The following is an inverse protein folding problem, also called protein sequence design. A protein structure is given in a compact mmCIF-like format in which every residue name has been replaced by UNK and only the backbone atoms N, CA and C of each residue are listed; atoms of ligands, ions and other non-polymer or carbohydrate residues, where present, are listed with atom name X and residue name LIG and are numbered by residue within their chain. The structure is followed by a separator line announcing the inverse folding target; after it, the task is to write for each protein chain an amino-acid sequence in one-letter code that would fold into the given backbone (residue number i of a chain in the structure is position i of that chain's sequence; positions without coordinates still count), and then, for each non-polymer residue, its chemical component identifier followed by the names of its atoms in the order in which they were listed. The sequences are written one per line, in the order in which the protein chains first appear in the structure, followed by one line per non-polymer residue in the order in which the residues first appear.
data_IF_130987245839
#
_entry.id   IF_130987245839
#
_cell.length_a   1.000
_cell.length_b   1.000
_cell.length_c   1.000
_cell.angle_alpha   90.00
_cell.angle_beta   90.00
_cell.angle_gamma   90.00
#
_symmetry.space_group_name_H-M   'P 1'
#
loop_
_entity.id
_entity.type
_entity.pdbx_description
1 polymer ?
#
# COMPACT_ATOMS: atom_id res chain seq x y z
N UNK A 1 -5.14 -4.82 -27.80
CA UNK A 1 -5.81 -4.45 -25.96
C UNK A 1 -6.62 -2.77 -27.13
N UNK A 2 -7.73 -3.07 -27.17
CA UNK A 2 -8.37 -2.11 -27.49
C UNK A 2 -7.84 -0.75 -26.93
N UNK A 3 -8.26 0.71 -27.49
CA UNK A 3 -7.50 1.69 -27.09
C UNK A 3 -8.69 2.12 -25.23
N UNK A 4 -9.73 1.79 -25.70
CA UNK A 4 -10.79 2.08 -24.15
C UNK A 4 -10.25 0.97 -23.19
N UNK A 5 -9.90 -0.62 -23.47
CA UNK A 5 -9.18 -1.58 -22.14
C UNK A 5 -8.36 -0.13 -22.00
N UNK A 6 -7.29 0.42 -22.57
CA UNK A 6 -6.01 0.95 -21.79
C UNK A 6 -6.26 1.92 -21.11
N UNK A 7 -7.00 2.77 -21.45
CA UNK A 7 -7.37 4.63 -20.68
C UNK A 7 -7.65 3.26 -18.88
N UNK A 8 -8.80 2.22 -19.20
CA UNK A 8 -9.20 1.56 -17.96
C UNK A 8 -8.25 1.35 -17.16
N UNK A 9 -6.86 0.42 -17.75
CA UNK A 9 -6.05 -0.40 -17.25
C UNK A 9 -4.90 0.87 -16.89
N UNK A 10 -4.71 2.27 -17.39
CA UNK A 10 -3.95 3.31 -16.78
C UNK A 10 -4.50 3.90 -15.63
N UNK A 11 -6.13 3.63 -15.37
CA UNK A 11 -6.71 4.19 -14.51
C UNK A 11 -6.52 3.00 -13.31
N UNK A 12 -7.02 1.56 -13.24
CA UNK A 12 -6.26 0.89 -12.03
C UNK A 12 -5.02 1.06 -11.56
N UNK A 13 -4.27 1.13 -12.65
CA UNK A 13 -2.66 1.12 -12.51
C UNK A 13 -2.49 2.43 -11.51
N UNK A 14 -2.74 3.76 -12.08
CA UNK A 14 -2.06 4.63 -11.23
C UNK A 14 -3.01 4.44 -9.70
N UNK A 15 -4.38 3.67 -9.11
CA UNK A 15 -4.68 3.88 -8.00
C UNK A 15 -3.92 2.73 -7.56
N UNK A 16 -3.21 1.50 -8.20
CA UNK A 16 -2.22 0.75 -7.60
C UNK A 16 -1.12 1.43 -7.13
N UNK A 17 -0.23 1.82 -7.90
CA UNK A 17 1.10 3.02 -7.53
C UNK A 17 0.37 3.91 -6.75
N UNK A 18 -0.40 4.94 -6.64
CA UNK A 18 -1.19 5.56 -5.12
C UNK A 18 -1.05 4.91 -4.01
N UNK A 19 -1.87 3.52 -3.83
CA UNK A 19 -2.02 3.06 -2.61
C UNK A 19 -0.40 2.73 -2.39
N UNK A 20 0.19 1.89 -3.53
CA UNK A 20 1.55 1.63 -2.54
C UNK A 20 2.29 2.65 -2.38
N UNK A 21 2.85 3.89 -2.86
CA UNK A 21 3.36 5.06 -2.17
C UNK A 21 2.81 5.41 -0.69
N UNK A 22 1.74 4.95 -0.73
CA UNK A 22 0.81 5.33 0.91
C UNK A 22 1.59 4.32 1.96
N UNK A 23 1.40 3.13 0.91
CA UNK A 23 1.81 1.83 2.34
C UNK A 23 3.41 2.11 2.72
N UNK A 24 4.21 2.60 1.38
CA UNK A 24 5.80 2.79 1.55
C UNK A 24 5.10 4.19 2.46
N UNK A 25 5.05 5.10 2.64
CA UNK A 25 5.18 6.54 3.37
C UNK A 25 4.17 5.93 4.58
N UNK A 26 3.60 5.32 4.72
CA UNK A 26 3.05 4.58 6.25
C UNK A 26 4.24 4.40 6.87
N UNK A 27 4.80 2.70 6.33
CA UNK A 27 5.87 2.00 6.68
C UNK A 27 7.10 2.94 6.87
N UNK A 28 7.73 3.91 6.50
CA UNK A 28 8.89 4.68 6.37
C UNK A 28 8.82 5.57 7.71
N UNK A 29 7.23 6.48 7.63
CA UNK A 29 6.87 7.34 8.88
C UNK A 29 6.79 5.89 10.62
N UNK A 30 6.63 4.65 10.60
CA UNK A 30 6.30 4.14 11.19
C UNK A 30 7.35 3.12 11.61
N UNK A 31 8.53 3.68 10.93
CA UNK A 31 10.11 2.69 11.12
C UNK A 31 10.67 4.34 11.81
N UNK A 32 10.50 5.11 11.08
CA UNK A 32 11.11 6.67 12.05
C UNK A 32 11.06 7.14 13.17
N UNK A 33 8.96 6.60 13.54
CA UNK A 33 9.06 6.96 14.52
C UNK A 33 9.67 6.04 16.03
N UNK A 34 9.20 4.08 15.33
CA UNK A 34 10.16 3.49 16.35
C UNK A 34 11.51 3.54 16.61
N UNK A 35 12.12 3.90 15.58
CA UNK A 35 13.86 4.12 15.84
C UNK A 35 14.20 5.36 16.68
N UNK A 36 13.24 6.56 16.37
CA UNK A 36 13.12 8.43 16.88
C UNK A 36 12.87 7.83 18.38
N UNK A 37 12.04 7.43 18.85
CA UNK A 37 10.81 7.68 19.55
C UNK A 37 10.49 6.67 20.76
N UNK A 38 10.70 5.24 19.98
CA UNK A 38 10.71 4.01 21.19
C UNK A 38 11.64 4.05 22.37
N UNK A 39 12.75 4.72 21.96
CA UNK A 39 13.89 4.24 23.31
C UNK A 39 13.39 4.98 24.26
N UNK A 40 12.74 6.41 23.92
CA UNK A 40 12.39 7.75 24.72
C UNK A 40 11.18 7.04 25.92
N UNK A 41 10.05 6.58 25.15
CA UNK A 41 8.64 5.64 26.01
C UNK A 41 7.69 5.03 25.25
N UNK A 42 7.28 4.44 26.23
CA UNK A 42 6.09 3.54 25.86
C UNK A 42 5.04 3.51 24.59
N UNK A 43 4.79 4.52 24.69
CA UNK A 43 3.83 5.86 24.03
C UNK A 43 4.11 5.59 22.17
N UNK A 44 5.86 5.69 22.21
CA UNK A 44 6.88 6.18 20.79
C UNK A 44 6.51 4.25 20.56
N UNK A 45 6.38 3.64 20.93
CA UNK A 45 6.66 2.16 20.94
C UNK A 45 5.02 1.75 20.31
N UNK A 46 3.73 2.17 20.94
CA UNK A 46 2.67 1.80 20.76
C UNK A 46 1.94 2.33 19.93
N UNK A 47 2.78 3.94 19.33
CA UNK A 47 2.17 4.56 17.81
C UNK A 47 2.50 3.40 16.84
N UNK A 48 4.20 3.59 16.77
CA UNK A 48 4.67 3.09 15.90
C UNK A 48 4.10 1.36 15.66
N UNK A 49 3.74 0.79 16.42
CA UNK A 49 3.23 -0.66 16.58
C UNK A 49 2.14 -0.81 15.91
N UNK A 50 1.47 0.39 16.43
CA UNK A 50 -0.49 0.60 15.61
C UNK A 50 0.15 0.96 13.83
N UNK A 51 0.88 2.38 14.10
CA UNK A 51 1.54 2.93 12.36
C UNK A 51 1.85 1.30 11.21
N UNK A 52 2.72 0.31 11.96
CA UNK A 52 2.87 -0.98 11.17
C UNK A 52 1.85 -1.64 10.69
N UNK A 53 0.58 -1.62 12.04
CA UNK A 53 -0.62 -2.76 11.82
C UNK A 53 -1.47 -2.23 10.97
N UNK A 54 -1.78 -0.50 10.59
CA UNK A 54 -2.25 -0.55 9.78
C UNK A 54 -1.29 -0.65 8.60
N UNK A 55 -0.24 -0.38 8.20
CA UNK A 55 0.78 -0.55 7.15
C UNK A 55 0.44 -1.57 6.85
N UNK A 56 0.20 -2.50 7.42
CA UNK A 56 0.07 -4.73 7.39
C UNK A 56 -1.20 -4.61 6.44
N UNK A 57 -2.54 -3.88 7.05
CA UNK A 57 -3.75 -4.11 6.68
C UNK A 57 -4.09 -3.82 5.29
N UNK A 58 -3.42 -2.28 4.91
CA UNK A 58 -2.97 -1.87 3.74
C UNK A 58 -2.99 -2.34 2.53
N UNK A 59 -1.22 -3.20 3.03
CA UNK A 59 -0.39 -3.89 2.24
C UNK A 59 -1.38 -5.28 1.92
N UNK A 60 -2.55 -5.41 2.80
CA UNK A 60 -3.04 -7.03 2.46
C UNK A 60 -4.39 -6.52 1.00
N UNK A 61 -4.54 -5.03 1.36
CA UNK A 61 -6.07 -4.67 0.63
C UNK A 61 -4.94 -4.49 -0.82
N UNK A 62 -4.04 -3.87 -0.75
CA UNK A 62 -3.34 -3.62 -1.81
C UNK A 62 -2.74 -4.71 -2.84
N UNK A 63 -2.48 -5.80 -2.22
CA UNK A 63 -1.98 -7.29 -2.64
C UNK A 63 -3.28 -7.40 -3.51
N UNK A 64 -4.48 -7.78 -2.54
CA UNK A 64 -5.84 -8.47 -3.06
C UNK A 64 -6.33 -7.37 -4.24
N UNK A 65 -6.20 -6.31 -4.54
CA UNK A 65 -6.29 -5.51 -5.38
C UNK A 65 -5.19 -5.84 -6.90
N UNK A 66 -4.37 -5.79 -6.77
CA UNK A 66 -3.28 -5.96 -7.86
C UNK A 66 -3.81 -7.74 -8.30
N UNK A 67 -4.00 -8.66 -7.22
CA UNK A 67 -4.35 -9.53 -7.94
C UNK A 67 -5.40 -9.68 -9.06
N UNK A 68 -6.39 -8.82 -8.25
CA UNK A 68 -7.57 -8.90 -8.85
C UNK A 68 -7.45 -8.28 -10.42
N UNK A 69 -6.81 -7.09 -10.36
CA UNK A 69 -6.04 -6.33 -11.62
C UNK A 69 -5.16 -7.36 -12.68
N UNK A 70 -4.39 -8.07 -12.38
CA UNK A 70 -3.80 -9.09 -13.00
C UNK A 70 -4.70 -10.28 -13.38
N UNK A 71 -5.42 -10.70 -12.40
CA UNK A 71 -6.15 -11.82 -13.25
C UNK A 71 -7.36 -10.94 -14.37
N UNK A 72 -8.15 -10.12 -13.95
CA UNK A 72 -8.38 -8.85 -15.02
C UNK A 72 -7.30 -8.85 -16.33
N UNK A 73 -6.21 -8.18 -16.41
CA UNK A 73 -5.30 -8.22 -17.60
C UNK A 73 -4.89 -9.68 -18.20
N UNK A 74 -4.89 -10.72 -17.23
CA UNK A 74 -5.11 -11.81 -18.37
C UNK A 74 -6.33 -12.60 -18.82
N UNK A 75 -7.53 -12.10 -18.45
CA UNK A 75 -8.72 -12.44 -19.03
C UNK A 75 -8.92 -11.52 -20.08
N UNK A 76 -8.35 -10.56 -20.53
CA UNK A 76 -8.47 -9.48 -21.39
C UNK A 76 -7.61 -10.50 -22.89
N UNK A 77 -8.49 -10.22 -24.45
CA UNK A 77 -7.94 -10.83 -25.36
C UNK A 77 -7.27 -9.74 -26.09
#
# INVERSE_FOLDING_TARGET
MDEATKQVFKGRFVVLAVMLNIIILCFAMAVFVLLRFAPEGTLGLVIGVILLAVGAVFSISFRKRYYQTKAWLHEQP
#
